data_IF_734540689011
#
_entry.id   IF_734540689011
#
_cell.length_a   1.000
_cell.length_b   1.000
_cell.length_c   1.000
_cell.angle_alpha   90.00
_cell.angle_beta   90.00
_cell.angle_gamma   90.00
#
_symmetry.space_group_name_H-M   'P 1'
#
loop_
_entity.id
_entity.type
_entity.pdbx_description
1 polymer ?
#
# COMPACT_ATOMS: atom_id res chain seq x y z
N UNK A 1 -24.65 -3.79 5.87
CA UNK A 1 -23.49 -3.42 4.87
C UNK A 1 -23.64 -2.85 3.42
N UNK A 2 -23.42 -1.57 3.56
CA UNK A 2 -23.82 -0.69 2.32
C UNK A 2 -22.52 -1.14 1.33
N UNK A 3 -21.96 -0.38 0.01
CA UNK A 3 -21.19 -0.47 -0.87
C UNK A 3 -20.32 0.50 -0.11
N UNK A 4 -20.85 1.57 0.15
CA UNK A 4 -19.75 2.27 0.91
C UNK A 4 -19.36 2.44 2.59
N UNK A 5 -19.96 0.92 2.77
CA UNK A 5 -19.35 0.76 4.43
C UNK A 5 -18.19 -0.04 3.83
N UNK A 6 -18.55 -1.35 2.60
CA UNK A 6 -17.62 -2.04 2.08
C UNK A 6 -16.31 -1.61 1.64
N UNK A 7 -16.68 -0.27 0.95
CA UNK A 7 -14.95 0.45 0.67
C UNK A 7 -14.25 0.89 1.89
N UNK A 8 -15.05 1.67 2.73
CA UNK A 8 -14.38 2.28 3.69
C UNK A 8 -13.46 1.17 4.85
N UNK A 9 -14.07 -0.29 4.87
CA UNK A 9 -13.10 -1.40 5.15
C UNK A 9 -11.80 -1.92 4.67
N UNK A 10 -12.19 -1.69 3.69
CA UNK A 10 -10.56 -1.89 2.63
C UNK A 10 -10.01 -0.87 2.95
N UNK A 11 -10.49 0.71 2.63
CA UNK A 11 -9.53 1.38 2.93
C UNK A 11 -8.67 1.44 4.00
N UNK A 12 -9.25 1.25 5.44
CA UNK A 12 -9.18 1.40 6.56
C UNK A 12 -7.85 -0.25 6.71
N UNK A 13 -8.35 -1.31 6.18
CA UNK A 13 -7.44 -2.61 6.33
C UNK A 13 -5.85 -2.33 5.28
N UNK A 14 -5.80 -1.13 4.26
CA UNK A 14 -4.81 -1.25 3.42
C UNK A 14 -4.29 -0.33 4.33
N UNK A 15 -4.93 0.62 4.92
CA UNK A 15 -3.93 2.34 5.51
C UNK A 15 -3.37 1.00 6.67
N UNK A 16 -4.08 0.36 7.75
CA UNK A 16 -3.54 0.07 8.56
C UNK A 16 -2.47 -1.36 8.23
N UNK A 17 -2.64 -2.13 7.15
CA UNK A 17 -1.62 -2.60 6.30
C UNK A 17 0.11 -1.80 6.66
N UNK A 18 -0.61 -0.74 5.73
CA UNK A 18 0.88 -0.39 4.70
C UNK A 18 1.80 0.44 6.22
N UNK A 19 0.84 0.98 6.76
CA UNK A 19 1.00 1.41 8.55
C UNK A 19 2.14 0.51 9.44
N UNK A 20 1.52 -0.30 9.81
CA UNK A 20 2.28 -1.79 10.53
C UNK A 20 3.29 -1.61 9.68
N UNK A 21 3.46 -1.89 8.35
CA UNK A 21 5.12 -2.18 7.82
C UNK A 21 5.78 -1.15 7.82
N UNK A 22 5.16 -0.01 8.09
CA UNK A 22 6.17 1.52 8.06
C UNK A 22 6.38 1.34 9.64
N UNK A 23 5.83 0.67 10.22
CA UNK A 23 6.15 1.37 12.01
C UNK A 23 7.23 -0.09 12.50
N UNK A 24 7.44 -1.67 11.66
CA UNK A 24 8.36 -2.31 11.41
C UNK A 24 9.61 -1.82 11.02
N UNK A 25 9.25 -0.82 9.79
CA UNK A 25 10.75 -0.45 9.23
C UNK A 25 11.40 0.61 9.87
N UNK A 26 10.38 1.44 10.40
CA UNK A 26 11.08 2.47 11.45
C UNK A 26 11.45 1.98 12.85
N UNK A 27 11.26 0.87 13.38
CA UNK A 27 11.56 0.63 14.42
C UNK A 27 10.61 0.56 15.70
N UNK A 28 9.08 1.45 15.39
CA UNK A 28 8.17 1.84 16.31
C UNK A 28 7.10 0.55 16.60
N UNK A 29 7.26 -0.69 15.76
CA UNK A 29 6.64 -1.46 15.87
C UNK A 29 7.50 -2.71 15.47
N UNK A 30 7.44 -4.14 16.90
CA UNK A 30 7.93 -5.51 16.47
C UNK A 30 8.03 -5.73 15.84
N UNK A 31 8.60 -7.09 14.76
CA UNK A 31 8.36 -7.68 14.06
C UNK A 31 9.19 -9.04 14.36
N UNK A 32 8.96 -10.10 13.80
CA UNK A 32 9.37 -10.99 14.18
C UNK A 32 10.35 -11.36 13.32
N UNK A 33 11.91 -11.73 13.92
CA UNK A 33 13.22 -12.43 12.63
C UNK A 33 13.29 -13.78 13.32
N UNK A 34 13.54 -14.59 12.76
CA UNK A 34 13.82 -16.08 13.19
C UNK A 34 13.01 -16.61 14.42
N UNK A 35 12.11 -16.26 14.53
CA UNK A 35 10.48 -16.29 15.70
C UNK A 35 11.13 -15.58 17.39
N UNK A 36 11.97 -14.63 16.90
CA UNK A 36 12.40 -13.32 17.73
C UNK A 36 11.84 -12.49 17.47
N UNK A 37 10.89 -11.60 18.21
CA UNK A 37 10.60 -10.07 18.51
C UNK A 37 12.19 -8.95 18.08
N UNK A 38 11.92 -7.92 17.17
CA UNK A 38 12.88 -7.35 17.01
C UNK A 38 12.58 -5.43 16.48
N UNK A 39 12.58 -4.84 17.17
CA UNK A 39 12.23 -3.01 17.40
C UNK A 39 13.12 -2.36 16.92
N UNK A 40 14.54 -2.93 16.27
CA UNK A 40 15.52 -1.92 15.74
C UNK A 40 15.10 -1.44 14.43
N UNK A 41 15.11 0.08 13.71
CA UNK A 41 14.79 0.38 12.51
C UNK A 41 15.75 -1.08 11.64
N UNK A 42 14.75 -0.72 10.58
CA UNK A 42 15.23 -1.98 8.97
C UNK A 42 16.48 -0.83 8.70
N UNK A 43 15.94 -0.09 8.36
CA UNK A 43 16.79 0.90 7.34
C UNK A 43 16.78 2.49 7.69
N UNK A 44 18.11 3.38 7.59
CA UNK A 44 17.97 4.79 7.89
C UNK A 44 16.51 5.43 7.36
N UNK A 45 17.05 6.42 8.01
CA UNK A 45 15.41 7.34 7.94
C UNK A 45 15.11 8.07 6.90
N UNK A 46 15.98 8.17 5.98
CA UNK A 46 15.67 8.35 4.49
C UNK A 46 16.04 7.58 3.70
N UNK A 47 15.50 6.58 3.77
CA UNK A 47 15.48 4.97 3.01
C UNK A 47 13.80 4.90 2.64
N UNK A 48 13.22 4.59 1.74
CA UNK A 48 12.18 4.89 1.58
C UNK A 48 11.65 3.52 0.47
N UNK A 49 10.40 3.34 -0.09
CA UNK A 49 9.98 2.40 -0.87
C UNK A 49 8.90 3.18 -1.13
N UNK A 50 8.04 3.02 -2.85
CA UNK A 50 7.03 2.91 -2.94
C UNK A 50 6.18 1.31 -2.80
N UNK A 51 5.18 1.64 -3.03
CA UNK A 51 4.39 0.06 -2.54
C UNK A 51 3.09 0.07 -3.46
N UNK A 52 2.72 -0.50 -4.40
CA UNK A 52 1.53 -0.73 -5.49
C UNK A 52 1.00 -2.34 -4.72
N UNK A 53 0.11 -2.38 -4.19
CA UNK A 53 -0.76 -3.88 -4.33
C UNK A 53 -1.85 -4.34 -4.68
N UNK A 54 -2.17 -5.42 -5.42
CA UNK A 54 -3.59 -5.95 -5.87
C UNK A 54 -3.92 -7.23 -4.93
N UNK A 55 -5.20 -7.04 -4.65
CA UNK A 55 -5.54 -8.29 -4.58
C UNK A 55 -6.90 -8.90 -5.40
N UNK A 56 -6.19 -9.94 -5.94
CA UNK A 56 -7.12 -10.71 -7.09
C UNK A 56 -8.52 -11.76 -6.83
N UNK A 57 -9.31 -11.63 -7.01
CA UNK A 57 -10.29 -12.86 -6.91
C UNK A 57 -10.90 -13.15 -8.23
N UNK A 58 -11.94 -14.19 -8.30
CA UNK A 58 -12.59 -14.52 -9.49
C UNK A 58 -13.34 -13.34 -9.99
N UNK A 59 -14.04 -12.34 -8.95
CA UNK A 59 -14.97 -11.50 -9.23
C UNK A 59 -14.69 -9.76 -9.42
N UNK A 60 -13.15 -9.74 -8.33
CA UNK A 60 -12.90 -8.74 -8.16
C UNK A 60 -11.33 -8.44 -8.21
N UNK A 61 -11.26 -6.99 -8.30
CA UNK A 61 -9.63 -6.25 -8.24
C UNK A 61 -10.04 -5.39 -7.52
N UNK A 62 -9.23 -5.54 -6.11
CA UNK A 62 -8.53 -4.19 -4.92
C UNK A 62 -7.06 -4.04 -5.07
N UNK A 63 -7.14 -2.86 -5.15
CA UNK A 63 -5.82 -2.00 -5.48
C UNK A 63 -5.39 -1.47 -4.15
N UNK A 64 -4.45 -1.51 -4.23
CA UNK A 64 -3.62 -0.30 -3.17
C UNK A 64 -2.46 0.15 -3.45
N UNK A 65 -2.14 2.20 -3.12
CA UNK A 65 -1.15 2.47 -3.90
C UNK A 65 -0.38 3.67 -3.08
N UNK A 66 0.85 3.06 -3.09
CA UNK A 66 1.69 4.28 -2.19
C UNK A 66 2.53 4.63 -2.65
N UNK A 67 3.20 5.87 -3.27
CA UNK A 67 4.35 6.82 -3.71
C UNK A 67 3.85 6.71 -5.43
N UNK A 68 4.80 6.53 -6.11
CA UNK A 68 4.76 6.98 -7.54
C UNK A 68 4.87 5.59 -8.70
N UNK A 69 4.44 4.44 -8.23
CA UNK A 69 4.29 3.65 -8.67
C UNK A 69 3.02 3.26 -9.36
N UNK A 70 2.59 2.40 -10.19
CA UNK A 70 1.38 2.73 -11.05
C UNK A 70 0.80 1.10 -11.34
N UNK A 71 0.08 0.50 -11.64
CA UNK A 71 -1.25 -0.11 -11.96
C UNK A 71 -1.87 0.10 -12.64
N UNK A 72 -2.14 -1.10 -14.29
CA UNK A 72 -2.66 -0.32 -15.48
C UNK A 72 -3.40 -1.87 -15.52
N UNK A 73 -5.07 -1.67 -16.13
CA UNK A 73 -5.59 -2.85 -16.44
C UNK A 73 -5.82 -2.86 -17.72
N UNK A 74 -5.68 -3.99 -18.49
CA UNK A 74 -5.89 -4.27 -19.81
C UNK A 74 -7.21 -4.87 -19.77
N UNK A 75 -8.16 -3.62 -20.34
CA UNK A 75 -9.61 -4.38 -20.21
C UNK A 75 -10.40 -3.94 -21.51
N UNK A 76 -10.55 -4.93 -22.22
CA UNK A 76 -10.90 -4.81 -23.88
C UNK A 76 -10.41 -4.50 -24.99
N UNK A 77 -8.85 -4.15 -24.52
CA UNK A 77 -7.63 -3.97 -25.47
C UNK A 77 -7.09 -2.49 -25.32
N UNK A 78 -8.01 -1.66 -24.13
CA UNK A 78 -7.73 -0.68 -23.94
C UNK A 78 -7.10 -0.64 -22.53
N UNK A 79 -6.55 0.32 -22.50
CA UNK A 79 -5.50 0.67 -20.56
C UNK A 79 -6.43 1.32 -19.42
N UNK A 80 -6.63 0.95 -18.14
CA UNK A 80 -7.48 1.33 -17.31
C UNK A 80 -6.69 1.74 -16.12
N UNK A 81 -6.24 3.18 -15.73
CA UNK A 81 -4.84 3.41 -14.83
C UNK A 81 -6.05 2.86 -13.56
N UNK A 82 -6.00 2.07 -12.69
CA UNK A 82 -6.58 1.66 -11.51
C UNK A 82 -5.57 2.33 -10.23
N UNK A 83 -4.53 2.88 -10.65
CA UNK A 83 -4.15 3.73 -9.27
C UNK A 83 -3.46 5.62 -10.02
N UNK A 84 -3.47 6.30 -8.96
CA UNK A 84 -2.71 7.44 -9.65
C UNK A 84 -1.30 7.66 -8.98
N UNK A 85 -0.54 8.11 -9.80
CA UNK A 85 0.84 8.64 -8.80
C UNK A 85 0.92 9.93 -8.20
N UNK A 86 1.34 9.53 -6.95
CA UNK A 86 1.11 10.47 -5.66
C UNK A 86 2.78 11.33 -6.08
N UNK A 87 2.43 12.28 -6.56
CA UNK A 87 3.30 13.40 -7.20
C UNK A 87 3.14 14.61 -6.17
N UNK A 88 3.97 14.97 -6.05
CA UNK A 88 4.35 16.57 -5.41
C UNK A 88 4.26 17.16 -6.25
N UNK A 89 3.29 18.12 -7.10
CA UNK A 89 3.39 19.17 -7.98
C UNK A 89 4.29 20.32 -7.05
N UNK A 90 5.06 20.62 -7.67
CA UNK A 90 5.88 22.27 -7.15
C UNK A 90 5.25 23.12 -8.21
N UNK A 91 4.20 23.71 -7.11
CA UNK A 91 4.04 25.23 -7.33
C UNK A 91 5.08 26.08 -6.97
N UNK A 92 5.72 26.59 -8.31
CA UNK A 92 7.05 27.92 -7.77
C UNK A 92 5.88 28.77 -7.81
#
# INVERSE_FOLDING_TARGET
MSDVDMKEHWDDLFTRCFQTVDDEVSGLASRLVDGEPRSDPIAAENVGSTAVAVVVCSSHVVVANCGDSRIVLSRGKEPVALSIDQKVDMVL
#
